data_IF_122865460707
#
_entry.id   IF_122865460707
#
_cell.length_a   1.000
_cell.length_b   1.000
_cell.length_c   1.000
_cell.angle_alpha   90.00
_cell.angle_beta   90.00
_cell.angle_gamma   90.00
#
_symmetry.space_group_name_H-M   'P 1'
#
loop_
_entity.id
_entity.type
_entity.pdbx_description
1 polymer ?
#
# COMPACT_ATOMS: atom_id res chain seq x y z
N UNK A 1 -6.78 14.00 7.94
CA UNK A 1 -7.75 13.35 7.44
C UNK A 1 -6.73 11.97 6.88
N UNK A 2 -6.99 10.56 6.70
CA UNK A 2 -6.16 9.67 5.55
C UNK A 2 -7.08 9.83 4.86
N UNK A 3 -6.75 10.08 3.87
CA UNK A 3 -7.71 10.21 2.22
C UNK A 3 -7.41 8.88 1.54
N UNK A 4 -8.55 8.34 1.54
CA UNK A 4 -8.72 6.56 1.69
C UNK A 4 -8.07 6.83 -0.47
N UNK A 5 -7.74 4.95 -0.64
CA UNK A 5 -7.20 5.36 -2.07
C UNK A 5 -7.84 5.46 -2.96
N UNK A 6 -8.76 5.67 -3.31
CA UNK A 6 -9.93 6.75 -4.02
C UNK A 6 -9.55 7.85 -4.04
N UNK A 7 -9.88 8.59 -2.84
CA UNK A 7 -10.00 10.20 -2.63
C UNK A 7 -8.61 10.53 -3.64
N UNK A 8 -6.92 9.85 -2.75
CA UNK A 8 -5.58 9.96 -3.58
C UNK A 8 -5.56 10.08 -5.35
N UNK A 9 -6.39 8.81 -5.37
CA UNK A 9 -6.34 8.36 -6.77
C UNK A 9 -7.31 9.49 -7.82
N UNK A 10 -8.37 10.22 -7.38
CA UNK A 10 -9.11 11.22 -7.69
C UNK A 10 -8.24 12.65 -7.34
N UNK A 11 -7.69 12.36 -6.78
CA UNK A 11 -6.41 14.20 -6.48
C UNK A 11 -5.22 14.17 -7.02
N UNK A 12 -5.31 12.91 -7.72
CA UNK A 12 -3.66 12.91 -8.70
C UNK A 12 -4.38 12.99 -10.01
N UNK A 13 -5.52 12.76 -10.33
CA UNK A 13 -6.16 13.23 -11.39
C UNK A 13 -6.36 14.46 -11.62
N UNK A 14 -6.79 15.08 -11.00
CA UNK A 14 -7.47 16.38 -10.37
C UNK A 14 -5.94 17.30 -10.93
N UNK A 15 -4.40 16.89 -10.15
CA UNK A 15 -3.30 17.20 -10.17
C UNK A 15 -2.59 17.44 -11.88
N UNK A 16 -3.17 16.42 -12.77
CA UNK A 16 -2.64 15.79 -14.15
C UNK A 16 -3.75 16.60 -14.79
N UNK A 17 -5.27 16.92 -14.63
CA UNK A 17 -6.09 17.21 -15.24
C UNK A 17 -6.38 18.94 -15.49
N UNK A 18 -6.37 19.24 -13.89
CA UNK A 18 -6.67 20.36 -13.13
C UNK A 18 -8.17 20.03 -12.39
N UNK A 19 -8.99 21.36 -12.18
CA UNK A 19 -10.44 20.54 -11.55
C UNK A 19 -11.38 21.95 -12.61
N UNK A 20 -12.07 20.78 -13.33
CA UNK A 20 -12.97 21.82 -13.89
C UNK A 20 -14.26 22.89 -13.55
N UNK A 21 -14.48 22.52 -12.25
CA UNK A 21 -15.57 22.30 -11.53
C UNK A 21 -14.98 24.30 -10.76
N UNK A 22 -13.98 24.09 -10.46
CA UNK A 22 -13.36 24.98 -9.63
C UNK A 22 -12.87 26.41 -10.13
N UNK A 23 -12.47 25.73 -11.14
CA UNK A 23 -11.18 26.98 -12.13
C UNK A 23 -9.67 27.21 -11.10
N UNK A 24 -10.01 26.76 -10.18
CA UNK A 24 -8.86 27.56 -8.93
C UNK A 24 -7.62 26.27 -8.88
N UNK A 25 -7.77 25.59 -9.23
CA UNK A 25 -6.17 24.48 -9.95
C UNK A 25 -5.73 24.19 -11.54
N UNK A 26 -5.26 25.12 -11.67
CA UNK A 26 -4.67 24.45 -12.81
C UNK A 26 -3.53 23.20 -12.90
N UNK A 27 -3.84 21.88 -14.31
CA UNK A 27 -3.56 20.93 -13.80
C UNK A 27 -2.07 21.02 -14.52
N UNK A 28 -1.48 19.76 -14.41
CA UNK A 28 -0.51 19.81 -15.33
C UNK A 28 0.08 19.90 -16.81
N UNK A 29 -1.91 19.69 -17.76
CA UNK A 29 -1.98 19.99 -18.87
C UNK A 29 -2.17 21.39 -19.17
N UNK A 30 -2.93 22.40 -18.04
CA UNK A 30 -3.07 23.93 -18.25
C UNK A 30 -1.47 24.48 -18.15
N UNK A 31 -0.91 23.92 -17.41
CA UNK A 31 0.42 24.66 -16.87
C UNK A 31 1.32 24.06 -17.92
N UNK A 32 1.16 23.52 -18.93
CA UNK A 32 2.18 23.19 -19.78
C UNK A 32 3.57 21.98 -19.38
N UNK A 33 2.65 21.28 -17.70
CA UNK A 33 4.22 20.45 -17.84
C UNK A 33 3.99 19.46 -18.64
N UNK A 34 2.93 18.90 -18.76
CA UNK A 34 2.52 17.73 -19.52
C UNK A 34 1.64 17.95 -21.06
N UNK A 35 2.14 17.11 -22.34
CA UNK A 35 0.70 17.68 -22.90
C UNK A 35 -0.10 16.63 -22.88
N UNK A 36 -1.45 17.54 -23.40
CA UNK A 36 -2.62 16.51 -23.54
C UNK A 36 -2.51 14.83 -23.82
N UNK A 37 -1.99 14.85 -25.01
CA UNK A 37 -1.81 13.57 -25.49
C UNK A 37 -0.84 12.49 -24.39
N UNK A 38 -0.09 12.99 -23.52
CA UNK A 38 0.48 12.24 -22.36
C UNK A 38 -0.66 11.60 -21.68
N UNK A 39 -1.17 13.01 -20.76
CA UNK A 39 -1.80 12.61 -19.84
C UNK A 39 -2.82 12.01 -20.71
N UNK A 40 -3.84 12.21 -21.60
CA UNK A 40 -4.97 11.26 -22.19
C UNK A 40 -4.39 9.58 -21.96
N UNK A 41 -3.29 9.73 -22.68
CA UNK A 41 -2.51 8.08 -22.77
C UNK A 41 -2.47 7.58 -21.22
N UNK A 42 -1.89 8.41 -19.84
CA UNK A 42 -1.56 8.20 -18.83
C UNK A 42 -2.98 7.35 -18.43
N UNK A 43 -4.03 8.29 -18.53
CA UNK A 43 -5.16 8.20 -18.44
C UNK A 43 -5.81 6.92 -19.21
N UNK A 44 -5.80 6.51 -20.27
CA UNK A 44 -6.54 5.49 -21.13
C UNK A 44 -5.84 3.83 -20.63
N UNK A 45 -4.46 3.86 -19.68
CA UNK A 45 -3.38 2.97 -19.19
C UNK A 45 -4.30 2.44 -17.77
N UNK A 46 -4.53 3.84 -16.94
CA UNK A 46 -5.47 3.46 -15.63
C UNK A 46 -6.79 3.14 -15.61
N UNK A 47 -7.30 3.77 -16.80
CA UNK A 47 -9.06 3.36 -16.94
C UNK A 47 -9.13 2.10 -17.45
N UNK A 48 -8.43 1.93 -18.43
CA UNK A 48 -8.02 0.28 -18.71
C UNK A 48 -7.86 -1.05 -17.52
N UNK A 49 -7.58 -0.29 -16.31
CA UNK A 49 -7.24 -1.13 -15.11
C UNK A 49 -7.99 -0.68 -14.04
N UNK A 50 -9.05 -0.10 -13.95
CA UNK A 50 -9.90 0.43 -13.14
C UNK A 50 -11.53 -0.55 -13.31
N UNK A 51 -11.53 -1.03 -12.50
CA UNK A 51 -12.23 -2.20 -12.41
C UNK A 51 -14.14 -1.74 -12.65
N UNK A 52 -13.68 -0.50 -11.90
CA UNK A 52 -15.25 0.42 -12.26
C UNK A 52 -15.83 1.50 -13.08
N UNK A 53 -14.09 0.77 -14.12
CA UNK A 53 -14.90 1.88 -15.48
C UNK A 53 -15.16 0.70 -16.63
N UNK A 54 -16.55 1.77 -17.11
CA UNK A 54 -17.89 0.65 -17.81
C UNK A 54 -17.04 0.48 -19.44
N UNK A 55 -15.92 1.00 -19.85
CA UNK A 55 -15.97 0.69 -21.17
C UNK A 55 -14.87 -0.62 -21.43
N UNK A 56 -15.17 -1.48 -21.19
CA UNK A 56 -14.29 -2.80 -20.96
C UNK A 56 -14.07 -3.52 -22.25
N UNK A 57 -14.59 -2.96 -23.73
CA UNK A 57 -14.19 -4.07 -24.69
C UNK A 57 -13.10 -3.11 -24.98
N UNK A 58 -12.82 -1.75 -25.50
CA UNK A 58 -11.44 -1.90 -26.20
C UNK A 58 -10.08 -2.18 -25.31
N UNK A 59 -10.23 -2.04 -23.86
CA UNK A 59 -9.24 -2.22 -23.04
C UNK A 59 -8.96 -3.70 -22.63
N UNK A 60 -10.23 -4.91 -22.89
CA UNK A 60 -10.01 -6.50 -23.09
C UNK A 60 -9.22 -6.60 -24.07
N UNK A 61 -9.62 -6.05 -25.46
CA UNK A 61 -8.68 -6.47 -26.21
C UNK A 61 -7.30 -5.93 -26.44
N UNK A 62 -6.56 -5.09 -25.64
CA UNK A 62 -5.34 -4.25 -25.68
C UNK A 62 -4.77 -5.29 -24.83
N UNK A 63 -5.30 -5.34 -23.36
CA UNK A 63 -5.05 -6.35 -22.65
C UNK A 63 -4.67 -7.85 -23.23
N UNK A 64 -4.88 -8.00 -23.92
CA UNK A 64 -5.19 -10.12 -24.54
C UNK A 64 -3.43 -10.17 -24.88
N UNK A 65 -3.02 -9.51 -24.80
CA UNK A 65 -1.02 -10.07 -25.07
C UNK A 65 -0.38 -9.57 -23.67
N UNK A 66 -1.17 -9.09 -22.83
CA UNK A 66 -0.58 -9.69 -21.00
C UNK A 66 -1.22 -10.90 -20.46
N UNK A 67 0.03 -11.71 -19.64
CA UNK A 67 0.08 -12.97 -19.09
C UNK A 67 -1.59 -12.71 -18.48
N UNK A 68 -1.95 -13.79 -18.09
CA UNK A 68 -3.14 -13.88 -17.90
C UNK A 68 -4.04 -13.31 -16.27
N UNK A 69 -2.38 -13.97 -15.22
CA UNK A 69 -2.22 -13.18 -14.16
C UNK A 69 -2.34 -11.68 -14.34
N UNK A 70 -1.56 -11.12 -15.51
CA UNK A 70 -1.42 -9.42 -14.95
C UNK A 70 -2.72 -8.44 -15.95
N UNK A 71 -3.71 -9.15 -16.68
CA UNK A 71 -4.52 -8.70 -16.97
C UNK A 71 -5.95 -8.65 -16.03
N UNK A 72 -5.57 -9.00 -14.58
CA UNK A 72 -6.62 -8.51 -13.70
C UNK A 72 -6.55 -6.85 -13.27
N UNK A 73 -7.88 -6.54 -13.02
CA UNK A 73 -8.33 -5.04 -12.66
C UNK A 73 -7.12 -4.62 -11.36
N UNK A 74 -6.92 -3.48 -11.12
CA UNK A 74 -5.84 -3.01 -10.09
C UNK A 74 -6.34 -2.23 -8.78
N UNK A 75 -6.35 -1.86 -7.65
CA UNK A 75 -6.50 -1.32 -6.69
C UNK A 75 -6.10 0.58 -7.05
N UNK A 76 -7.01 1.06 -6.88
CA UNK A 76 -6.53 2.27 -6.72
C UNK A 76 -5.26 2.91 -6.60
N UNK A 77 -4.32 2.79 -5.33
CA UNK A 77 -3.24 2.60 -4.60
C UNK A 77 -2.69 2.45 -6.17
N UNK A 78 -2.19 1.37 -6.83
CA UNK A 78 -1.73 0.75 -7.88
C UNK A 78 -2.09 2.02 -8.69
N UNK A 79 -3.11 2.32 -9.51
CA UNK A 79 -3.77 3.54 -10.28
C UNK A 79 -2.74 4.83 -10.17
N UNK A 80 -3.19 5.26 -9.06
CA UNK A 80 -2.44 6.30 -8.27
C UNK A 80 -0.86 6.32 -8.51
N UNK A 81 -0.22 4.99 -8.38
CA UNK A 81 1.34 5.10 -8.46
C UNK A 81 1.84 4.86 -9.80
N UNK A 82 1.13 4.08 -10.40
CA UNK A 82 1.29 4.50 -12.18
C UNK A 82 1.07 6.29 -12.52
N UNK A 83 0.02 6.75 -12.47
CA UNK A 83 -0.46 8.13 -12.51
C UNK A 83 0.62 9.15 -12.01
N UNK A 84 0.81 8.67 -11.01
CA UNK A 84 2.26 9.97 -10.46
C UNK A 84 3.52 9.74 -11.41
N UNK A 85 3.88 8.35 -11.35
CA UNK A 85 5.44 7.97 -11.55
C UNK A 85 5.17 8.69 -13.60
N UNK A 86 4.30 8.46 -14.40
CA UNK A 86 4.35 8.58 -15.33
C UNK A 86 3.93 9.84 -15.52
N UNK A 87 3.22 10.57 -15.15
CA UNK A 87 2.57 12.04 -15.35
C UNK A 87 4.14 13.00 -14.80
N UNK A 88 4.92 12.13 -13.62
CA UNK A 88 6.40 12.79 -13.37
C UNK A 88 7.11 13.09 -14.25
N UNK A 89 7.10 11.58 -14.76
CA UNK A 89 8.53 11.27 -16.04
C UNK A 89 8.25 11.95 -17.43
N UNK A 90 7.13 12.28 -17.95
CA UNK A 90 6.84 13.10 -18.89
C UNK A 90 7.13 14.65 -18.59
N UNK A 91 6.41 15.03 -17.40
CA UNK A 91 7.65 16.54 -16.88
C UNK A 91 9.18 16.64 -16.76
N UNK A 92 9.79 15.05 -16.08
CA UNK A 92 10.66 15.50 -15.79
C UNK A 92 11.91 15.22 -17.53
N UNK A 93 11.52 14.46 -18.15
CA UNK A 93 12.08 14.45 -19.81
C UNK A 93 12.54 16.09 -20.40
N UNK A 94 10.73 16.75 -20.45
CA UNK A 94 10.63 17.98 -20.84
C UNK A 94 11.67 18.93 -20.35
N UNK A 95 12.59 18.58 -18.95
CA UNK A 95 13.38 19.49 -18.33
C UNK A 95 14.22 19.13 -18.36
N UNK A 96 15.08 18.33 -18.64
CA UNK A 96 16.18 17.63 -19.07
C UNK A 96 17.00 17.73 -20.30
N UNK A 97 18.29 17.49 -20.11
CA UNK A 97 18.70 17.73 -21.60
C UNK A 97 19.30 15.99 -22.20
N UNK A 98 17.44 15.85 -22.38
CA UNK A 98 16.70 14.50 -23.12
C UNK A 98 16.95 14.93 -24.72
N UNK A 99 17.22 13.60 -25.35
CA UNK A 99 17.35 13.68 -26.68
C UNK A 99 15.43 13.82 -27.11
N UNK A 100 14.46 13.74 -26.18
CA UNK A 100 13.16 13.73 -26.48
C UNK A 100 12.81 14.66 -25.28
N UNK A 101 11.09 15.01 -25.63
CA UNK A 101 10.65 15.86 -24.66
C UNK A 101 8.80 15.14 -23.58
N UNK A 102 8.78 14.10 -24.70
CA UNK A 102 8.10 13.56 -24.49
C UNK A 102 7.55 12.03 -24.25
N UNK A 103 7.18 11.19 -23.29
CA UNK A 103 6.85 9.62 -23.22
C UNK A 103 6.33 9.20 -24.47
N UNK A 104 5.27 9.37 -24.97
CA UNK A 104 4.62 8.67 -26.30
C UNK A 104 5.77 9.02 -27.85
N UNK A 105 7.12 10.05 -27.20
CA UNK A 105 7.90 9.82 -28.49
C UNK A 105 9.66 9.48 -27.94
N UNK A 106 9.76 9.30 -26.39
CA UNK A 106 11.07 9.04 -26.09
C UNK A 106 11.08 7.58 -26.43
N UNK A 107 12.67 7.02 -26.73
CA UNK A 107 12.91 5.88 -27.28
C UNK A 107 13.70 5.12 -25.96
N UNK A 108 14.04 3.37 -25.56
CA UNK A 108 14.53 3.07 -24.52
C UNK A 108 15.72 3.52 -24.30
N UNK A 109 16.26 4.88 -24.96
CA UNK A 109 17.87 5.00 -24.77
C UNK A 109 17.28 6.00 -23.76
N UNK A 110 16.43 6.87 -24.10
CA UNK A 110 15.41 8.29 -23.28
C UNK A 110 15.01 8.05 -22.01
N UNK A 111 14.52 6.80 -21.63
CA UNK A 111 14.20 6.52 -20.56
C UNK A 111 14.75 5.60 -19.76
N UNK A 112 15.92 5.19 -19.80
CA UNK A 112 16.93 4.40 -19.55
C UNK A 112 18.18 5.67 -19.02
N UNK A 113 18.54 6.70 -19.80
CA UNK A 113 19.21 7.61 -19.03
C UNK A 113 18.42 8.82 -18.18
N UNK A 114 17.19 9.18 -18.07
CA UNK A 114 16.01 9.22 -16.73
C UNK A 114 16.26 8.40 -15.74
N UNK A 115 16.12 7.04 -15.81
CA UNK A 115 16.36 6.13 -14.73
C UNK A 115 17.90 7.00 -14.01
N UNK A 116 18.82 6.55 -15.00
CA UNK A 116 20.48 6.52 -14.09
C UNK A 116 20.39 7.91 -14.01
N UNK A 117 20.50 8.46 -15.50
CA UNK A 117 21.18 10.04 -15.04
C UNK A 117 20.27 11.06 -14.42
N UNK A 118 19.18 10.94 -14.74
CA UNK A 118 17.97 11.65 -14.60
C UNK A 118 17.67 11.74 -13.06
N UNK A 119 17.16 10.42 -12.39
CA UNK A 119 17.17 9.98 -10.32
C UNK A 119 17.92 9.72 -10.10
N UNK A 120 18.96 8.39 -10.62
CA UNK A 120 19.86 7.53 -10.22
C UNK A 120 21.14 9.09 -9.54
N UNK A 121 21.37 9.74 -10.74
CA UNK A 121 22.76 10.31 -10.27
C UNK A 121 22.22 12.14 -10.18
N UNK A 122 21.01 12.14 -9.90
CA UNK A 122 20.07 13.85 -9.71
C UNK A 122 20.46 14.36 -10.83
N UNK A 123 20.36 14.40 -12.06
CA UNK A 123 21.01 15.79 -13.23
C UNK A 123 19.35 15.87 -13.26
N UNK A 124 17.86 15.54 -13.03
CA UNK A 124 16.80 16.40 -13.63
C UNK A 124 16.35 17.27 -12.27
N UNK A 125 16.23 18.41 -12.80
CA UNK A 125 16.06 19.94 -11.94
C UNK A 125 15.25 19.57 -10.62
N UNK A 126 15.42 19.58 -9.24
CA UNK A 126 14.94 19.59 -8.16
C UNK A 126 14.68 18.05 -7.87
N UNK A 127 15.69 17.16 -8.52
CA UNK A 127 15.76 15.88 -7.80
C UNK A 127 16.61 15.77 -6.97
N UNK A 128 16.80 14.95 -5.79
CA UNK A 128 18.05 14.65 -4.73
C UNK A 128 19.02 13.11 -5.13
N UNK A 129 18.50 12.71 -6.37
CA UNK A 129 18.53 11.40 -6.27
C UNK A 129 17.80 10.56 -5.61
N UNK A 130 17.44 9.64 -6.51
CA UNK A 130 16.45 8.58 -5.85
C UNK A 130 17.11 6.68 -5.48
N UNK A 131 16.84 6.41 -4.85
CA UNK A 131 17.04 5.09 -4.34
C UNK A 131 17.23 4.13 -5.52
N UNK A 132 17.51 2.86 -5.64
CA UNK A 132 17.47 1.67 -6.99
C UNK A 132 15.79 1.25 -6.55
N UNK A 133 16.03 0.89 -5.74
CA UNK A 133 14.39 0.28 -5.28
C UNK A 133 13.29 1.25 -5.48
N UNK A 134 13.10 2.73 -5.35
CA UNK A 134 12.44 3.58 -5.96
C UNK A 134 12.17 3.62 -7.33
N UNK A 135 13.32 3.64 -7.70
CA UNK A 135 13.28 3.87 -9.87
C UNK A 135 12.74 2.32 -9.97
N UNK A 136 13.20 1.64 -9.53
CA UNK A 136 12.30 -0.10 -10.13
C UNK A 136 10.72 0.75 -9.93
N UNK A 137 10.36 1.10 -9.24
CA UNK A 137 8.89 1.01 -9.09
C UNK A 137 8.45 2.03 -10.44
N UNK A 138 9.45 2.85 -11.07
CA UNK A 138 9.00 3.86 -12.05
C UNK A 138 9.64 3.01 -13.44
N UNK A 139 10.29 2.36 -13.50
CA UNK A 139 10.78 1.45 -14.59
C UNK A 139 9.54 0.82 -14.79
N UNK A 140 9.10 0.04 -13.61
CA UNK A 140 7.60 -1.22 -13.96
C UNK A 140 6.65 -0.13 -14.04
N UNK A 141 6.42 0.96 -13.99
CA UNK A 141 5.27 1.96 -14.17
C UNK A 141 5.56 2.31 -15.93
N UNK A 142 7.22 2.17 -16.59
CA UNK A 142 7.09 2.57 -17.72
C UNK A 142 6.89 1.20 -18.23
N UNK A 143 7.25 0.04 -18.24
CA UNK A 143 7.02 -1.08 -18.59
C UNK A 143 5.77 -1.77 -19.14
N UNK A 144 4.77 -1.11 -18.29
CA UNK A 144 2.92 -1.57 -18.33
C UNK A 144 2.52 -0.15 -19.45
N UNK A 145 3.18 0.83 -19.02
CA UNK A 145 2.83 2.17 -20.43
C UNK A 145 3.34 1.32 -21.45
N UNK A 146 4.21 1.13 -21.74
CA UNK A 146 4.54 0.75 -23.39
C UNK A 146 3.94 -0.23 -23.65
N UNK A 147 4.08 -1.38 -22.58
CA UNK A 147 3.52 -2.54 -23.24
C UNK A 147 1.86 -2.32 -23.37
N UNK A 148 0.87 -1.66 -22.77
CA UNK A 148 -0.32 -1.24 -22.99
C UNK A 148 -0.40 -0.44 -24.16
N UNK A 149 0.22 0.16 -24.48
CA UNK A 149 0.81 1.20 -25.82
C UNK A 149 1.47 0.79 -27.06
N UNK A 150 1.34 -0.56 -27.15
CA UNK A 150 2.79 -0.88 -28.11
C UNK A 150 2.62 -0.67 -29.66
N UNK A 151 1.58 0.73 -29.69
CA UNK A 151 1.75 1.37 -30.79
C UNK A 151 3.11 2.50 -30.98
N UNK A 152 3.57 2.65 -29.88
CA UNK A 152 4.68 3.62 -29.41
C UNK A 152 6.22 3.01 -30.17
N UNK A 153 6.00 1.79 -30.30
CA UNK A 153 7.05 1.42 -31.04
C UNK A 153 8.64 0.96 -29.83
N UNK A 154 8.53 1.37 -28.65
CA UNK A 154 9.39 0.83 -27.75
C UNK A 154 9.17 -0.15 -27.30
N UNK A 155 9.84 -1.29 -26.97
CA UNK A 155 9.93 -2.48 -26.78
C UNK A 155 10.22 -2.73 -24.77
N UNK A 156 8.84 -2.70 -23.92
CA UNK A 156 9.34 -2.87 -22.77
C UNK A 156 10.62 -3.90 -22.21
N UNK A 157 10.53 -4.68 -22.77
CA UNK A 157 12.05 -5.73 -22.11
C UNK A 157 13.48 -4.53 -22.27
N UNK A 158 13.18 -3.33 -23.25
CA UNK A 158 14.54 -2.82 -23.14
C UNK A 158 14.98 -1.89 -22.67
N UNK A 159 13.39 -1.81 -21.19
CA UNK A 159 13.42 -0.50 -20.40
C UNK A 159 14.18 -1.50 -19.47
N UNK A 160 15.27 -0.85 -18.91
CA UNK A 160 16.30 -1.95 -18.24
C UNK A 160 15.21 -1.73 -16.26
N UNK A 161 15.75 -2.53 -15.93
CA UNK A 161 14.95 -2.78 -14.38
C UNK A 161 16.12 -2.76 -13.76
N UNK A 162 16.66 -2.08 -12.53
CA UNK A 162 17.28 -2.66 -11.23
C UNK A 162 16.74 -3.79 -11.24
N UNK A 163 17.68 -4.31 -10.57
CA UNK A 163 17.69 -5.63 -9.72
C UNK A 163 17.72 -5.23 -8.10
N UNK A 164 16.66 -6.50 -7.37
CA UNK A 164 16.82 -6.12 -5.91
C UNK A 164 17.74 -6.51 -5.59
N UNK A 165 18.12 -5.34 -5.07
CA UNK A 165 19.86 -5.09 -4.01
C UNK A 165 19.81 -6.43 -3.10
N UNK A 166 20.09 -7.35 -3.73
CA UNK A 166 20.20 -8.58 -2.51
C UNK A 166 20.78 -7.89 -0.95
N UNK A 167 21.43 -7.23 -0.60
CA UNK A 167 20.97 -6.02 0.18
C UNK A 167 19.49 -5.47 1.12
N UNK A 168 19.17 -6.64 1.43
CA UNK A 168 17.70 -6.22 2.44
C UNK A 168 18.23 -5.12 3.40
N UNK A 169 17.87 -3.92 3.37
CA UNK A 169 18.46 -2.41 3.90
C UNK A 169 18.37 -2.71 5.36
N UNK A 170 18.01 -3.98 5.89
CA UNK A 170 17.51 -4.02 7.24
C UNK A 170 19.47 -5.38 7.64
N UNK A 171 20.58 -4.18 8.21
CA UNK A 171 21.61 -4.83 8.71
C UNK A 171 21.20 -5.74 9.69
N UNK A 172 21.55 -6.86 9.94
CA UNK A 172 20.91 -7.50 11.01
C UNK A 172 21.02 -6.58 12.54
N UNK A 173 22.15 -5.97 12.72
CA UNK A 173 23.09 -4.76 13.51
C UNK A 173 21.68 -3.46 14.52
N UNK A 174 21.15 -3.60 13.38
CA UNK A 174 19.57 -2.57 13.25
C UNK A 174 18.63 -3.01 13.77
N UNK A 175 18.77 -4.82 14.02
CA UNK A 175 17.20 -4.95 15.11
C UNK A 175 17.68 -4.85 16.46
N UNK A 176 16.59 -5.13 17.08
CA UNK A 176 16.26 -4.33 18.80
C UNK A 176 17.03 -5.30 19.06
N UNK A 177 18.10 -5.24 19.92
CA UNK A 177 19.01 -6.13 20.98
C UNK A 177 18.09 -6.36 21.89
N UNK A 178 17.91 -7.21 23.07
CA UNK A 178 17.10 -7.73 23.92
C UNK A 178 17.31 -6.32 25.31
N UNK A 179 17.89 -5.67 25.28
CA UNK A 179 18.01 -4.52 26.32
C UNK A 179 17.43 -3.44 25.82
N UNK A 180 17.32 -3.13 24.12
CA UNK A 180 16.35 -2.23 23.75
C UNK A 180 15.23 -2.61 23.78
N UNK A 181 14.72 -4.07 23.45
CA UNK A 181 13.26 -4.33 23.69
C UNK A 181 12.89 -4.65 25.30
N UNK A 182 13.38 -4.15 26.43
CA UNK A 182 13.14 -4.00 27.71
C UNK A 182 13.06 -3.05 27.72
N UNK A 183 13.80 -1.96 27.80
CA UNK A 183 13.91 -0.19 27.60
C UNK A 183 12.59 -0.02 26.82
N UNK A 184 12.36 -0.46 25.66
CA UNK A 184 10.61 -0.10 24.95
C UNK A 184 9.94 -0.80 25.94
N UNK A 185 9.56 -1.79 26.51
CA UNK A 185 8.69 -1.93 27.17
C UNK A 185 8.60 -0.98 28.49
N UNK A 186 9.23 -1.28 29.07
CA UNK A 186 9.50 -0.34 30.29
C UNK A 186 9.21 1.45 29.99
N UNK A 187 8.96 1.80 28.84
CA UNK A 187 9.53 3.41 28.21
C UNK A 187 7.61 3.39 28.24
N UNK A 188 7.02 2.30 27.69
CA UNK A 188 5.45 2.28 27.70
C UNK A 188 4.46 2.41 28.62
N UNK A 189 4.53 3.51 29.26
CA UNK A 189 4.03 3.36 30.30
C UNK A 189 2.05 3.25 30.48
N UNK A 190 1.69 3.27 29.10
CA UNK A 190 0.05 3.14 29.44
C UNK A 190 -0.18 1.49 28.98
N UNK A 191 -1.16 0.82 29.86
CA UNK A 191 -1.52 -0.65 29.20
C UNK A 191 -1.90 -0.65 27.56
N UNK A 192 -2.40 0.33 26.64
CA UNK A 192 -2.38 0.05 25.14
C UNK A 192 -1.28 0.60 24.88
N UNK A 193 -0.62 0.96 25.30
CA UNK A 193 0.75 1.12 24.46
C UNK A 193 1.90 0.03 24.88
N UNK A 194 1.60 -0.57 25.87
CA UNK A 194 2.39 -1.80 26.48
C UNK A 194 1.73 -3.29 25.17
N UNK A 195 0.68 -3.31 25.21
CA UNK A 195 -0.33 -4.29 24.54
C UNK A 195 0.15 -4.03 22.67
N UNK A 196 -0.10 -2.73 22.30
CA UNK A 196 0.20 -2.67 20.95
C UNK A 196 1.82 -3.05 20.66
N UNK A 197 2.55 -2.57 21.15
CA UNK A 197 4.37 -2.85 21.53
C UNK A 197 4.52 -4.15 21.50
N UNK A 198 3.49 -5.00 22.24
CA UNK A 198 4.02 -6.57 22.65
C UNK A 198 3.32 -7.01 21.46
N UNK A 199 2.10 -6.68 21.09
CA UNK A 199 1.47 -7.57 19.58
C UNK A 199 2.56 -7.28 18.18
N UNK A 200 2.89 -6.02 18.07
CA UNK A 200 3.95 -5.90 17.68
C UNK A 200 5.26 -6.85 17.39
N UNK A 201 6.01 -6.84 18.26
CA UNK A 201 7.52 -6.79 18.73
C UNK A 201 6.76 -9.27 18.27
N UNK A 202 5.88 -9.67 19.18
CA UNK A 202 5.52 -11.08 19.05
C UNK A 202 5.03 -11.57 17.65
N UNK A 203 4.20 -11.06 17.30
CA UNK A 203 3.64 -11.38 15.78
C UNK A 203 4.14 -10.82 14.48
N UNK A 204 5.14 -9.86 14.23
CA UNK A 204 5.45 -9.68 13.26
C UNK A 204 4.63 -8.65 12.50
N UNK A 205 3.39 -8.37 13.01
CA UNK A 205 2.61 -8.01 12.08
C UNK A 205 2.72 -6.64 11.58
N UNK A 206 2.34 -5.99 10.73
CA UNK A 206 2.04 -5.00 9.51
C UNK A 206 1.41 -4.00 10.03
N UNK A 207 2.07 -2.54 10.56
CA UNK A 207 0.67 -1.58 11.24
C UNK A 207 -0.80 -1.59 10.82
N UNK A 208 -1.12 -1.70 9.51
CA UNK A 208 -2.22 -1.32 9.41
C UNK A 208 -3.10 -2.93 9.74
N UNK A 209 -2.36 -4.26 9.82
CA UNK A 209 -3.06 -5.55 10.21
C UNK A 209 -3.44 -5.04 11.71
N UNK A 210 -2.65 -4.57 12.76
CA UNK A 210 -3.09 -4.16 14.41
C UNK A 210 -3.92 -3.15 13.60
N UNK A 211 -3.99 -1.55 13.19
CA UNK A 211 -4.66 -1.23 13.01
C UNK A 211 -6.32 -1.33 12.97
N UNK A 212 -6.95 -2.26 11.95
CA UNK A 212 -7.53 -2.83 11.71
C UNK A 212 -8.21 -3.96 12.61
N UNK A 213 -7.14 -4.44 13.74
CA UNK A 213 -7.87 -5.79 14.73
C UNK A 213 -9.01 -5.30 15.17
N UNK A 214 -9.80 -6.23 15.71
CA UNK A 214 -11.04 -6.30 16.32
C UNK A 214 -10.77 -7.19 17.47
N UNK A 215 -11.52 -7.03 18.39
CA UNK A 215 -11.58 -7.58 20.07
C UNK A 215 -12.19 -8.88 19.58
N UNK A 216 -12.99 -9.24 18.41
CA UNK A 216 -13.74 -10.35 17.96
C UNK A 216 -13.02 -11.30 17.45
N UNK A 217 -11.98 -10.65 16.97
CA UNK A 217 -10.93 -11.58 15.84
C UNK A 217 -9.67 -11.94 16.98
N UNK A 218 -9.65 -11.44 18.02
CA UNK A 218 -8.84 -12.64 19.07
C UNK A 218 -9.60 -13.68 19.75
N UNK A 219 -9.45 -14.41 20.59
CA UNK A 219 -10.10 -15.28 21.25
C UNK A 219 -8.84 -16.44 21.98
N UNK A 220 -9.41 -16.80 23.08
CA UNK A 220 -8.94 -18.14 23.92
C UNK A 220 -8.25 -16.84 25.21
N UNK A 221 -8.29 -15.78 25.16
CA UNK A 221 -7.33 -15.38 26.24
C UNK A 221 -7.93 -15.51 27.41
N UNK A 222 -8.72 -15.96 27.81
CA UNK A 222 -8.94 -16.62 29.35
C UNK A 222 -9.39 -17.95 29.63
N UNK A 223 -8.92 -18.61 28.20
CA UNK A 223 -9.15 -20.31 28.45
C UNK A 223 -7.52 -20.76 28.60
N UNK A 224 -7.48 -21.40 30.03
CA UNK A 224 -6.33 -21.91 30.55
C UNK A 224 -5.59 -23.12 29.85
N UNK A 225 -6.68 -23.67 28.97
CA UNK A 225 -6.42 -24.73 28.40
C UNK A 225 -6.21 -25.08 26.58
N UNK A 226 -6.57 -23.50 26.45
CA UNK A 226 -6.11 -23.06 24.82
C UNK A 226 -4.88 -21.73 24.74
N UNK A 227 -3.85 -22.21 23.86
CA UNK A 227 -3.37 -20.50 23.71
C UNK A 227 -4.19 -19.74 22.73
N UNK A 228 -3.88 -18.89 23.25
CA UNK A 228 -4.26 -16.86 22.70
C UNK A 228 -4.06 -17.08 21.04
N UNK A 229 -5.27 -17.17 20.49
CA UNK A 229 -5.32 -16.66 19.50
C UNK A 229 -5.77 -15.51 18.76
N UNK A 230 -5.22 -15.41 17.00
CA UNK A 230 -5.97 -13.34 16.62
C UNK A 230 -6.02 -14.04 15.17
N UNK A 231 -6.99 -13.30 14.34
CA UNK A 231 -6.82 -13.90 12.81
C UNK A 231 -7.17 -11.82 12.37
N UNK A 232 -6.44 -12.08 11.19
CA UNK A 232 -6.64 -10.03 10.87
C UNK A 232 -8.27 -10.31 10.60
N UNK A 233 -8.64 -9.21 10.29
CA UNK A 233 -10.08 -8.30 9.70
C UNK A 233 -10.78 -8.85 8.44
N UNK A 234 -10.99 -9.71 8.88
CA UNK A 234 -11.98 -10.45 7.41
C UNK A 234 -12.55 -9.13 6.30
N UNK A 235 -13.01 -7.81 7.09
CA UNK A 235 -14.10 -7.09 6.41
C UNK A 235 -12.65 -6.12 5.93
N UNK A 236 -11.67 -5.86 5.95
CA UNK A 236 -11.04 -5.04 5.15
C UNK A 236 -10.66 -5.41 4.00
N UNK A 237 -10.34 -4.92 3.26
CA UNK A 237 -10.52 -5.01 1.44
C UNK A 237 -9.00 -4.56 1.47
N UNK A 238 -8.29 -3.56 1.95
CA UNK A 238 -7.22 -3.06 1.62
C UNK A 238 -5.91 -3.24 2.73
N UNK A 239 -4.42 -2.82 2.12
CA UNK A 239 -3.90 -2.72 3.44
C UNK A 239 -3.30 -4.04 4.38
N UNK A 240 -4.01 -4.91 3.85
CA UNK A 240 -3.55 -6.32 4.49
C UNK A 240 -1.85 -7.40 3.67
N UNK A 241 -1.74 -6.63 2.27
CA UNK A 241 -0.91 -7.46 1.37
C UNK A 241 -0.85 -8.92 1.50
N UNK A 242 -2.15 -9.44 0.76
CA UNK A 242 -2.79 -11.08 0.90
C UNK A 242 -2.06 -11.64 2.35
N UNK A 243 -1.81 -11.24 3.63
CA UNK A 243 -1.65 -11.18 4.57
C UNK A 243 -2.72 -12.26 5.23
N UNK A 244 -4.22 -12.11 4.60
CA UNK A 244 -5.53 -12.26 4.29
C UNK A 244 -5.85 -13.62 3.97
N UNK A 245 -4.94 -14.47 2.36
CA UNK A 245 -4.53 -15.17 1.98
C UNK A 245 -5.05 -16.39 2.45
N UNK A 246 -4.25 -16.57 3.95
CA UNK A 246 -4.00 -17.27 4.31
C UNK A 246 -5.11 -17.93 5.89
N UNK A 247 -6.03 -16.68 5.60
CA UNK A 247 -7.52 -16.43 6.25
C UNK A 247 -7.66 -17.09 7.89
N UNK A 248 -6.54 -17.44 8.85
CA UNK A 248 -6.52 -18.21 9.45
C UNK A 248 -6.11 -17.94 10.94
N UNK A 249 -6.23 -18.87 11.93
CA UNK A 249 -6.12 -18.37 13.39
C UNK A 249 -4.33 -18.67 13.75
N UNK A 250 -4.16 -17.60 14.10
CA UNK A 250 -2.50 -17.13 14.52
C UNK A 250 -2.48 -17.21 15.58
N UNK A 251 -1.36 -17.99 16.47
CA UNK A 251 -0.95 -17.61 17.90
C UNK A 251 -0.62 -16.56 17.89
N UNK A 252 -1.21 -15.74 19.73
CA UNK A 252 -0.36 -14.39 20.33
C UNK A 252 0.65 -14.75 20.40
N UNK A 253 1.35 -15.69 20.73
CA UNK A 253 2.68 -15.60 21.22
C UNK A 253 2.84 -15.38 22.71
N UNK A 254 4.42 -14.60 22.75
CA UNK A 254 4.42 -14.27 24.62
C UNK A 254 3.52 -12.93 24.51
N UNK A 255 2.63 -12.53 23.17
CA UNK A 255 1.52 -11.13 23.71
C UNK A 255 0.28 -11.50 24.48
N UNK A 256 0.11 -12.55 24.74
CA UNK A 256 -1.36 -13.36 25.31
C UNK A 256 -1.71 -12.75 26.48
N UNK A 257 -0.33 -12.18 27.50
CA UNK A 257 -0.33 -11.34 28.70
C UNK A 257 -0.75 -10.02 28.64
N UNK A 258 0.09 -9.22 27.76
CA UNK A 258 -0.35 -8.06 27.49
C UNK A 258 -1.75 -7.79 26.87
N UNK A 259 -2.32 -8.63 25.93
CA UNK A 259 -3.34 -8.47 24.91
C UNK A 259 -4.53 -8.94 26.16
N UNK A 260 -4.74 -9.70 26.89
CA UNK A 260 -5.56 -10.44 28.08
C UNK A 260 -5.49 -9.38 29.44
N UNK A 261 -4.39 -8.10 29.11
CA UNK A 261 -4.61 -7.53 31.14
C UNK A 261 -5.31 -6.22 30.00
N UNK A 262 -4.76 -5.67 28.98
CA UNK A 262 -5.92 -4.48 28.17
C UNK A 262 -7.06 -4.93 27.96
N UNK A 263 -7.89 -5.97 27.72
CA UNK A 263 -8.90 -6.38 27.39
C UNK A 263 -9.95 -6.30 28.16
N UNK A 264 -9.01 -7.53 29.12
CA UNK A 264 -10.06 -7.67 30.49
C UNK A 264 -10.29 -5.97 31.53
N UNK A 265 -8.84 -5.11 31.61
CA UNK A 265 -8.86 -4.05 32.48
C UNK A 265 -8.86 -2.75 32.14
N UNK A 266 -8.37 -2.54 31.34
CA UNK A 266 -8.81 -1.18 30.64
C UNK A 266 -9.51 -1.28 29.04
N UNK A 267 -9.85 -1.71 28.48
CA UNK A 267 -10.37 -1.63 26.93
C UNK A 267 -11.69 -0.59 27.23
N UNK A 268 -12.19 0.33 27.14
CA UNK A 268 -13.09 1.58 26.85
C UNK A 268 -14.42 0.92 26.67
N UNK A 269 -14.69 0.16 25.67
CA UNK A 269 -15.76 -0.60 25.62
C UNK A 269 -16.44 -1.93 26.73
N UNK A 270 -15.21 -2.18 27.70
CA UNK A 270 -15.31 -3.24 28.55
C UNK A 270 -17.15 -3.21 29.38
N UNK A 271 -17.62 -1.95 29.44
CA UNK A 271 -18.84 -2.21 30.03
C UNK A 271 -20.02 -2.41 28.81
N UNK A 272 -19.84 -2.44 27.84
CA UNK A 272 -20.82 -2.34 26.65
C UNK A 272 -21.21 -4.21 26.59
N UNK A 273 -22.82 -4.13 26.39
CA UNK A 273 -23.22 -5.68 26.00
C UNK A 273 -22.06 -6.19 24.77
N UNK A 274 -21.96 -5.39 23.68
CA UNK A 274 -21.39 -6.12 22.29
C UNK A 274 -19.92 -6.10 22.81
N UNK A 275 -19.49 -5.62 23.82
CA UNK A 275 -17.76 -6.05 23.72
C UNK A 275 -18.05 -7.49 24.62
N UNK A 276 -18.90 -7.99 25.59
CA UNK A 276 -19.27 -9.08 26.26
C UNK A 276 -19.25 -10.34 25.04
N UNK A 277 -20.58 -9.55 24.32
CA UNK A 277 -20.85 -10.97 23.40
C UNK A 277 -19.46 -11.10 22.11
N UNK A 278 -19.07 -10.60 22.01
CA UNK A 278 -17.66 -10.21 21.29
C UNK A 278 -16.31 -11.02 21.96
N UNK A 279 -16.59 -11.21 23.47
CA UNK A 279 -15.77 -11.49 24.26
C UNK A 279 -15.83 -12.87 24.83
N UNK A 280 -16.88 -13.00 25.57
CA UNK A 280 -17.50 -13.88 26.59
C UNK A 280 -17.86 -15.15 25.82
N UNK A 281 -17.03 -16.50 25.42
CA UNK A 281 -16.98 -17.81 24.97
C UNK A 281 -16.88 -18.31 26.85
N UNK A 282 -16.94 -17.64 27.81
CA UNK A 282 -16.41 -18.05 29.17
C UNK A 282 -17.13 -17.72 30.09
N UNK A 283 -17.88 -16.92 29.84
CA UNK A 283 -18.59 -16.99 31.30
C UNK A 283 -20.22 -17.00 31.15
N UNK A 284 -20.62 -18.27 31.20
CA UNK A 284 -21.85 -18.94 31.75
C UNK A 284 -22.25 -18.06 33.05
N UNK A 285 -22.83 -17.04 33.25
CA UNK A 285 -23.58 -16.77 34.08
C UNK A 285 -24.08 -17.92 35.32
N UNK A 286 -23.71 -17.97 36.37
CA UNK A 286 -24.20 -18.48 37.58
C UNK A 286 -25.86 -18.86 37.23
N UNK A 287 -26.74 -19.98 36.83
CA UNK A 287 -28.15 -20.26 36.91
C UNK A 287 -28.51 -20.29 38.05
N UNK A 288 -29.19 -19.28 38.66
CA UNK A 288 -30.02 -19.27 39.59
C UNK A 288 -30.26 -20.24 40.31
N UNK A 289 -29.93 -20.75 41.18
CA UNK A 289 -30.72 -21.71 41.59
C UNK A 289 -32.09 -21.24 42.15
N UNK A 290 -32.99 -21.39 41.36
CA UNK A 290 -34.60 -21.51 41.91
C UNK A 290 -34.54 -21.83 43.35
N UNK A 291 -34.81 -21.48 44.57
CA UNK A 291 -35.11 -21.98 45.92
C UNK A 291 -36.82 -22.15 45.74
N UNK A 292 -37.82 -23.56 45.89
CA UNK A 292 -38.64 -23.67 46.19
C UNK A 292 -38.99 -22.64 47.39
#
# INVERSE_FOLDING_TARGET
MTDTPEEKYASIQQTVWGDEDTFEIDGYVDTGKLTQAEAERIQDLCDAFDGEKFDRQNHTQKKQYFEPDKRKDKSYSTLWGWMYRLSRMGRDLKNADFTMDTLIEADTTDLNDLMERGYYKAEVPNCNGMSKGTIRTYQFALRIFYRYHSDLGVDPEQIAIYSEDDDSSVDPDDMLTRDKIERLKDAADHPRDKMILTLLLYTGMRSNALRTLRVKDVKHLNDENKTGRYRFNPSVDHGLKGADDRNGWRPLLLAEGAVRQWVNNYHPARGDDDFEECYGESRRKPRALARG
#
